data_IF_908364155025
#
_entry.id   IF_908364155025
#
_cell.length_a   1.000
_cell.length_b   1.000
_cell.length_c   1.000
_cell.angle_alpha   90.00
_cell.angle_beta   90.00
_cell.angle_gamma   90.00
#
_symmetry.space_group_name_H-M   'P 1'
#
loop_
_entity.id
_entity.type
_entity.pdbx_description
1 polymer ?
#
# COMPACT_ATOMS: atom_id res chain seq x y z
N UNK A 1 8.42 46.99 -0.99
CA UNK A 1 8.35 45.86 -1.57
C UNK A 1 9.56 45.74 -1.61
N UNK A 2 10.06 44.96 -0.69
CA UNK A 2 11.51 44.08 -1.03
C UNK A 2 11.13 43.13 -2.36
N UNK A 3 12.10 43.41 -3.38
CA UNK A 3 12.19 42.71 -4.29
C UNK A 3 12.97 41.66 -4.16
N UNK A 4 12.21 40.41 -3.91
CA UNK A 4 12.31 38.89 -3.99
C UNK A 4 13.55 38.32 -5.12
N UNK A 5 14.70 38.73 -4.95
CA UNK A 5 15.64 38.16 -6.13
C UNK A 5 16.00 36.62 -5.73
N UNK A 6 14.24 35.95 -6.77
CA UNK A 6 14.98 34.13 -6.49
C UNK A 6 15.97 33.87 -7.48
N UNK A 7 17.23 33.62 -7.18
CA UNK A 7 17.95 32.91 -8.06
C UNK A 7 18.09 31.72 -8.31
N UNK A 8 17.29 31.49 -9.29
CA UNK A 8 16.96 30.30 -9.95
C UNK A 8 18.28 29.51 -10.58
N UNK A 9 18.59 27.99 -10.75
CA UNK A 9 19.40 27.95 -11.58
C UNK A 9 19.77 28.56 -13.02
N UNK A 10 20.59 29.11 -13.43
CA UNK A 10 21.02 29.50 -14.87
C UNK A 10 20.98 28.37 -15.97
N UNK A 11 21.99 27.37 -15.13
CA UNK A 11 21.97 25.86 -16.28
C UNK A 11 20.57 25.63 -16.45
N UNK A 12 19.32 25.44 -15.52
CA UNK A 12 18.29 25.13 -15.76
C UNK A 12 17.27 25.53 -17.01
N UNK A 13 17.91 27.05 -16.39
CA UNK A 13 16.46 28.06 -17.19
C UNK A 13 17.05 28.04 -18.48
N UNK A 14 18.51 28.13 -18.53
CA UNK A 14 19.13 28.48 -20.15
C UNK A 14 18.68 26.63 -21.29
N UNK A 15 19.18 25.57 -20.71
CA UNK A 15 18.67 24.44 -20.92
C UNK A 15 17.24 24.07 -21.76
N UNK A 16 17.04 24.62 -20.78
CA UNK A 16 15.13 24.55 -21.00
C UNK A 16 14.68 25.32 -22.09
N UNK A 17 15.32 26.44 -22.00
CA UNK A 17 14.44 27.57 -23.21
C UNK A 17 15.21 27.47 -24.56
N UNK A 18 16.48 26.56 -24.78
CA UNK A 18 16.80 26.16 -25.54
C UNK A 18 16.46 25.13 -25.95
N UNK A 19 16.10 24.03 -25.33
CA UNK A 19 15.08 22.98 -25.62
C UNK A 19 13.82 23.31 -26.85
N UNK A 20 12.97 23.97 -25.89
CA UNK A 20 11.56 24.40 -26.12
C UNK A 20 11.82 25.32 -27.68
N UNK A 21 13.55 26.28 -27.81
CA UNK A 21 13.01 26.96 -28.87
C UNK A 21 13.51 25.99 -30.44
N UNK A 22 14.67 25.19 -29.60
CA UNK A 22 14.53 24.22 -30.95
C UNK A 22 13.49 23.21 -31.54
N UNK A 23 12.50 22.67 -30.71
CA UNK A 23 11.93 22.01 -30.86
C UNK A 23 10.36 22.93 -31.04
N UNK A 24 10.35 24.30 -31.25
CA UNK A 24 9.64 25.12 -31.50
C UNK A 24 7.97 24.71 -30.68
N UNK A 25 7.96 24.02 -29.43
CA UNK A 25 7.25 23.73 -28.48
C UNK A 25 7.44 24.26 -27.38
N UNK A 26 6.42 24.52 -26.41
CA UNK A 26 6.21 24.84 -25.34
C UNK A 26 6.69 23.57 -24.32
N UNK A 27 7.43 24.08 -23.19
CA UNK A 27 7.57 23.03 -22.37
C UNK A 27 7.44 23.60 -20.70
N UNK A 28 7.24 22.52 -20.43
CA UNK A 28 6.54 22.57 -18.68
C UNK A 28 7.66 21.82 -17.68
N UNK A 29 8.30 22.05 -16.38
CA UNK A 29 9.03 21.28 -15.88
C UNK A 29 8.58 21.88 -14.17
N UNK A 30 8.80 20.79 -13.37
CA UNK A 30 8.51 21.37 -12.38
C UNK A 30 10.35 21.58 -11.35
N UNK A 31 10.46 22.42 -11.08
CA UNK A 31 11.51 22.91 -10.08
C UNK A 31 11.83 22.81 -8.78
N UNK A 32 12.19 21.94 -8.22
CA UNK A 32 12.72 22.30 -6.89
C UNK A 32 13.98 22.98 -6.39
N UNK A 33 14.26 24.15 -5.82
CA UNK A 33 15.16 24.58 -5.63
C UNK A 33 15.06 25.59 -3.75
N UNK A 34 15.90 25.77 -3.62
CA UNK A 34 16.21 26.00 -2.24
C UNK A 34 14.90 25.67 -1.47
N UNK A 35 14.17 24.94 -1.16
CA UNK A 35 13.61 24.59 -0.48
C UNK A 35 12.02 24.66 -0.81
N UNK A 36 11.68 25.38 -2.04
CA UNK A 36 10.51 25.67 -2.92
C UNK A 36 10.65 25.23 -3.99
N UNK A 37 9.17 25.20 -4.65
CA UNK A 37 8.47 24.81 -5.87
C UNK A 37 8.28 25.75 -6.91
N UNK A 38 8.82 25.21 -7.81
CA UNK A 38 8.49 26.38 -9.07
C UNK A 38 7.68 26.07 -10.44
N UNK A 39 6.88 26.01 -10.73
CA UNK A 39 6.14 25.66 -11.69
C UNK A 39 6.83 26.24 -12.78
N UNK A 40 7.85 26.06 -13.96
CA UNK A 40 8.78 26.99 -14.80
C UNK A 40 8.11 26.50 -16.49
N UNK A 41 7.48 27.22 -17.05
CA UNK A 41 6.87 27.56 -18.38
C UNK A 41 8.02 28.01 -19.34
N UNK A 42 8.69 27.33 -20.03
CA UNK A 42 9.73 27.87 -21.37
C UNK A 42 8.91 28.10 -22.41
N UNK A 43 8.48 29.10 -22.63
CA UNK A 43 7.69 29.95 -24.53
C UNK A 43 8.55 29.68 -25.37
N UNK A 44 8.41 29.44 -26.28
CA UNK A 44 9.00 29.86 -27.61
C UNK A 44 8.12 30.79 -27.88
N UNK A 45 8.67 32.11 -28.43
CA UNK A 45 7.97 33.12 -28.70
C UNK A 45 8.33 33.43 -30.09
N UNK A 46 9.04 33.10 -30.89
CA UNK A 46 9.94 33.31 -32.29
C UNK A 46 11.00 32.82 -32.25
N UNK A 47 11.80 32.58 -33.74
CA UNK A 47 12.89 32.05 -34.23
C UNK A 47 13.88 32.69 -33.18
N UNK A 48 14.49 31.93 -32.37
CA UNK A 48 15.82 32.74 -31.34
C UNK A 48 15.11 33.77 -30.58
N UNK A 49 14.02 33.67 -30.01
CA UNK A 49 13.66 34.44 -29.20
C UNK A 49 12.48 33.95 -28.14
N UNK A 50 12.72 33.56 -26.51
CA UNK A 50 12.07 32.97 -25.78
C UNK A 50 11.66 33.21 -24.55
N UNK A 51 10.62 32.89 -23.49
CA UNK A 51 10.15 33.42 -22.72
C UNK A 51 10.75 32.43 -21.72
N UNK A 52 10.69 32.98 -20.35
CA UNK A 52 10.56 31.77 -19.33
C UNK A 52 9.37 32.66 -17.91
N UNK A 53 8.10 31.68 -17.23
CA UNK A 53 7.92 31.98 -16.82
C UNK A 53 7.68 30.97 -15.55
N UNK A 54 8.42 31.44 -14.48
CA UNK A 54 8.50 30.58 -12.87
C UNK A 54 7.66 31.13 -12.16
N UNK A 55 6.32 29.88 -11.39
CA UNK A 55 5.77 30.48 -10.83
C UNK A 55 6.00 29.54 -9.14
N UNK A 56 6.38 30.79 -8.29
CA UNK A 56 6.32 29.53 -6.81
C UNK A 56 4.99 29.19 -6.60
N UNK A 57 5.24 27.71 -6.81
CA UNK A 57 3.57 26.72 -6.25
C UNK A 57 3.92 26.20 -5.26
N UNK A 58 5.00 26.42 -4.50
CA UNK A 58 5.72 26.04 -2.87
C UNK A 58 3.98 25.81 -2.22
N UNK A 59 3.63 26.84 -1.54
CA UNK A 59 2.15 26.97 -0.52
C UNK A 59 1.11 25.97 -1.41
N UNK A 60 0.93 25.80 -2.73
CA UNK A 60 -0.24 25.28 -3.18
C UNK A 60 0.34 23.57 -3.25
N UNK A 61 1.54 23.30 -3.65
CA UNK A 61 2.17 21.95 -3.10
C UNK A 61 1.64 21.69 -1.67
N UNK A 62 2.31 21.72 -0.87
CA UNK A 62 2.50 21.90 0.09
C UNK A 62 0.94 21.71 0.74
N UNK A 63 -0.24 22.61 0.56
CA UNK A 63 -1.47 22.25 1.08
C UNK A 63 -2.05 21.11 0.31
N UNK A 64 -1.61 20.87 -0.86
CA UNK A 64 -2.36 19.76 -1.88
C UNK A 64 -1.88 18.32 -0.85
N UNK A 65 -0.33 18.33 -0.86
CA UNK A 65 0.35 17.12 0.09
C UNK A 65 -0.73 17.25 1.03
N UNK A 66 -0.65 17.80 2.02
CA UNK A 66 -0.73 18.32 3.83
C UNK A 66 -2.55 17.47 3.25
N UNK A 67 -3.45 17.97 2.60
CA UNK A 67 -5.01 17.54 1.92
C UNK A 67 -5.05 16.24 2.31
N UNK A 68 -4.00 15.56 1.08
CA UNK A 68 -4.18 13.93 0.96
C UNK A 68 -3.44 12.94 1.77
N UNK A 69 -2.07 13.78 2.74
CA UNK A 69 -1.59 13.24 4.43
C UNK A 69 -2.89 13.01 4.84
N UNK A 70 -3.82 14.40 5.10
CA UNK A 70 -5.19 14.11 6.22
C UNK A 70 -5.88 13.42 5.91
N UNK A 71 -6.55 13.47 4.54
CA UNK A 71 -7.48 12.47 3.67
C UNK A 71 -6.93 11.07 4.42
N UNK A 72 -5.81 10.61 3.74
CA UNK A 72 -5.05 8.74 4.19
C UNK A 72 -5.20 9.06 5.61
N UNK A 73 -4.89 9.95 6.56
CA UNK A 73 -4.80 9.41 8.11
C UNK A 73 -6.28 9.55 8.11
N UNK A 74 -7.61 10.60 8.07
CA UNK A 74 -8.61 10.19 8.72
C UNK A 74 -9.25 9.04 8.07
N UNK A 75 -9.09 8.53 6.90
CA UNK A 75 -9.43 7.23 6.18
C UNK A 75 -9.22 6.27 7.44
N UNK A 76 -7.69 5.98 7.01
CA UNK A 76 -7.23 4.85 8.13
C UNK A 76 -7.82 4.85 9.58
N UNK A 77 -8.06 6.28 10.35
CA UNK A 77 -8.73 6.02 11.41
C UNK A 77 -10.01 5.84 11.40
N UNK A 78 -11.01 6.39 10.10
CA UNK A 78 -12.06 5.80 10.64
C UNK A 78 -12.42 4.26 10.41
N UNK A 79 -11.70 3.97 9.18
CA UNK A 79 -11.52 2.19 9.20
C UNK A 79 -11.29 1.68 10.45
N UNK A 80 -10.42 1.58 11.06
CA UNK A 80 -9.92 1.59 12.56
C UNK A 80 -11.23 1.28 13.69
N UNK A 81 -11.66 2.45 13.10
CA UNK A 81 -12.81 3.13 14.49
C UNK A 81 -13.75 2.00 14.03
N UNK A 82 -14.28 1.90 13.09
CA UNK A 82 -15.38 1.21 12.16
C UNK A 82 -15.35 -0.33 12.28
N UNK A 83 -14.14 -1.03 12.08
CA UNK A 83 -13.97 -2.75 12.15
C UNK A 83 -13.15 -2.69 14.06
N UNK A 84 -13.56 -1.92 14.69
CA UNK A 84 -13.24 -2.30 16.16
C UNK A 84 -11.90 -2.58 16.21
N UNK A 85 -10.80 -1.81 15.39
CA UNK A 85 -9.35 -1.90 15.14
C UNK A 85 -8.91 -3.60 14.75
N UNK A 86 -10.27 -4.04 14.34
CA UNK A 86 -9.69 -5.47 13.48
C UNK A 86 -9.02 -5.19 11.92
N UNK A 87 -9.30 -3.91 11.41
CA UNK A 87 -8.78 -3.29 10.11
C UNK A 87 -7.53 -2.25 10.21
N UNK A 88 -6.69 -2.43 9.98
CA UNK A 88 -5.34 -1.95 10.40
C UNK A 88 -4.87 -1.67 8.65
N UNK A 89 -5.46 -0.20 8.19
CA UNK A 89 -4.47 0.38 6.75
C UNK A 89 -3.20 0.77 7.67
N UNK A 90 -1.89 0.16 6.41
CA UNK A 90 -0.23 0.90 7.25
C UNK A 90 -0.01 1.68 6.00
N UNK A 91 0.68 2.41 6.64
CA UNK A 91 1.78 3.28 5.79
C UNK A 91 2.98 2.53 5.18
N UNK A 92 3.94 2.95 4.63
CA UNK A 92 5.29 2.52 4.55
C UNK A 92 6.17 1.76 5.59
N UNK A 93 6.40 2.90 6.72
CA UNK A 93 7.14 2.51 7.75
C UNK A 93 6.42 1.54 8.68
N UNK A 94 5.44 1.89 8.72
CA UNK A 94 4.74 0.45 9.61
C UNK A 94 4.36 -0.84 9.03
N UNK A 95 4.49 -0.54 7.83
CA UNK A 95 4.51 -2.53 6.76
C UNK A 95 5.81 -2.28 7.52
N UNK A 96 7.06 -2.09 6.83
CA UNK A 96 8.52 -2.39 6.95
C UNK A 96 8.55 -2.87 8.55
N UNK A 97 8.00 -2.43 9.59
CA UNK A 97 8.04 -2.66 11.16
C UNK A 97 7.25 -4.06 10.92
N UNK A 98 6.31 -3.89 10.17
CA UNK A 98 5.64 -4.65 10.81
C UNK A 98 5.88 -6.14 10.47
N UNK A 99 6.46 -6.07 8.87
CA UNK A 99 6.92 -7.87 8.02
C UNK A 99 8.52 -8.11 8.75
N UNK A 100 9.01 -7.27 9.75
CA UNK A 100 10.45 -7.72 10.29
C UNK A 100 10.13 -8.44 11.74
N UNK A 101 8.93 -8.22 11.98
CA UNK A 101 8.80 -8.40 13.53
C UNK A 101 8.73 -10.03 14.00
N UNK A 102 9.02 -10.30 14.75
CA UNK A 102 8.98 -11.79 15.03
C UNK A 102 10.17 -12.90 13.76
N UNK A 103 9.70 -14.28 14.32
CA UNK A 103 10.40 -15.24 13.92
C UNK A 103 9.88 -15.82 12.80
N UNK A 104 10.06 -16.51 11.16
CA UNK A 104 9.85 -17.00 10.19
C UNK A 104 10.14 -18.26 10.99
N UNK A 105 8.68 -18.55 10.52
CA UNK A 105 8.26 -20.40 10.28
C UNK A 105 8.74 -20.77 9.18
N UNK A 106 7.56 -19.98 7.67
CA UNK A 106 7.65 -20.50 6.37
C UNK A 106 7.58 -19.23 5.71
N UNK A 107 8.07 -18.95 4.57
CA UNK A 107 8.17 -18.47 3.55
C UNK A 107 8.55 -19.04 2.40
N UNK A 108 7.49 -18.76 1.33
CA UNK A 108 7.69 -18.82 0.07
C UNK A 108 7.23 -18.07 -1.12
N UNK A 109 7.08 -18.71 -2.31
CA UNK A 109 5.83 -18.24 -3.36
C UNK A 109 4.71 -18.85 -3.82
N UNK A 110 3.52 -18.03 -4.33
CA UNK A 110 2.48 -18.69 -4.93
C UNK A 110 2.58 -18.37 -6.30
N UNK A 111 2.13 -19.11 -7.26
CA UNK A 111 2.08 -18.78 -8.84
C UNK A 111 0.55 -19.43 -8.69
N UNK A 112 0.65 -20.52 -8.19
CA UNK A 112 -0.85 -21.33 -8.32
C UNK A 112 -1.55 -21.95 -7.46
N UNK A 113 -2.86 -22.54 -7.55
CA UNK A 113 -3.82 -22.86 -6.86
C UNK A 113 -3.11 -23.88 -5.99
N UNK A 114 -2.10 -25.00 -6.55
CA UNK A 114 -1.38 -25.72 -5.97
C UNK A 114 -0.64 -25.10 -5.01
N UNK A 115 -0.19 -24.64 -5.40
CA UNK A 115 1.22 -24.10 -4.14
C UNK A 115 0.22 -23.62 -2.62
N UNK A 116 -1.24 -22.82 -2.99
CA UNK A 116 -2.22 -22.49 -1.80
C UNK A 116 -2.14 -23.84 -0.84
N UNK A 117 -2.45 -25.35 -1.55
CA UNK A 117 -2.30 -26.44 -0.63
C UNK A 117 -1.59 -26.58 -0.03
N UNK A 118 -0.20 -26.77 -0.95
CA UNK A 118 1.28 -27.11 -0.21
C UNK A 118 1.40 -25.82 0.77
N UNK A 119 1.65 -24.45 1.01
CA UNK A 119 1.47 -23.85 2.23
C UNK A 119 0.84 -24.23 3.54
N UNK A 120 -0.52 -24.22 3.05
CA UNK A 120 -1.28 -25.16 4.33
C UNK A 120 -1.26 -26.13 4.44
N UNK A 121 -0.56 -26.86 4.18
CA UNK A 121 0.13 -28.46 4.93
C UNK A 121 0.80 -28.22 5.58
N UNK A 122 2.12 -27.04 4.92
CA UNK A 122 3.60 -27.08 6.23
C UNK A 122 2.88 -25.79 6.88
N UNK A 123 2.01 -24.90 6.81
CA UNK A 123 1.28 -24.40 7.56
C UNK A 123 0.83 -24.82 9.18
N UNK A 124 0.47 -26.10 8.63
CA UNK A 124 -0.44 -26.77 9.79
C UNK A 124 0.10 -27.69 10.27
N UNK A 125 1.03 -27.90 9.85
CA UNK A 125 2.42 -28.97 10.35
C UNK A 125 3.07 -28.36 11.05
N UNK A 126 3.16 -26.85 11.06
CA UNK A 126 4.32 -25.90 11.74
C UNK A 126 3.72 -25.19 12.70
N UNK A 127 2.08 -25.00 12.55
CA UNK A 127 1.72 -24.70 13.95
C UNK A 127 1.15 -25.34 15.06
N UNK A 128 1.31 -26.45 15.03
CA UNK A 128 1.41 -27.50 16.06
C UNK A 128 0.25 -27.27 17.63
N UNK A 129 -0.60 -26.72 16.78
CA UNK A 129 -1.31 -25.97 17.75
C UNK A 129 -1.28 -27.40 19.33
N UNK A 130 -0.80 -26.95 20.45
CA UNK A 130 -0.84 -27.90 21.65
C UNK A 130 -2.69 -28.20 22.17
N UNK A 131 -3.29 -27.41 22.51
CA UNK A 131 -4.27 -27.48 22.53
C UNK A 131 -5.15 -28.42 21.22
N UNK A 132 -5.68 -29.29 21.74
CA UNK A 132 -6.46 -29.73 20.93
C UNK A 132 -7.98 -29.95 20.82
N UNK A 133 -8.28 -28.85 21.56
CA UNK A 133 -10.07 -28.62 22.43
C UNK A 133 -10.36 -28.38 20.42
N UNK A 134 -11.90 -28.78 20.15
CA UNK A 134 -12.90 -28.02 18.95
C UNK A 134 -12.51 -26.83 18.36
N UNK A 135 -12.88 -26.14 19.80
CA UNK A 135 -12.52 -24.57 19.53
C UNK A 135 -11.06 -24.41 19.08
N UNK A 136 -9.69 -24.40 19.39
CA UNK A 136 -8.40 -24.03 18.93
C UNK A 136 -8.15 -25.13 17.69
N UNK A 137 -8.43 -25.77 17.50
CA UNK A 137 -8.86 -26.53 15.77
C UNK A 137 -9.47 -25.87 15.05
N UNK A 138 -10.78 -24.83 15.30
CA UNK A 138 -11.77 -24.35 14.79
C UNK A 138 -10.54 -22.91 14.33
N UNK A 139 -10.26 -22.57 15.16
CA UNK A 139 -9.11 -21.41 14.89
C UNK A 139 -8.23 -21.41 14.27
N UNK A 140 -7.59 -22.42 14.25
CA UNK A 140 -6.71 -22.71 13.60
C UNK A 140 -6.60 -22.81 12.37
N UNK A 141 -7.85 -23.77 11.42
CA UNK A 141 -8.25 -24.15 10.42
C UNK A 141 -9.18 -22.83 9.48
N UNK A 142 -9.62 -21.50 10.43
CA UNK A 142 -10.58 -20.08 9.92
C UNK A 142 -8.69 -19.59 9.39
N UNK A 143 -8.05 -19.58 10.58
CA UNK A 143 -6.89 -18.68 10.37
C UNK A 143 -6.24 -19.08 8.69
N UNK A 144 -6.23 -20.18 8.74
CA UNK A 144 -5.25 -20.96 7.27
C UNK A 144 -6.19 -20.84 6.60
N UNK A 145 -7.34 -20.81 6.30
CA UNK A 145 -8.65 -20.04 5.26
C UNK A 145 -7.91 -18.99 5.24
N UNK A 146 -8.00 -18.12 5.88
CA UNK A 146 -7.91 -16.62 5.87
C UNK A 146 -6.88 -16.21 4.64
N UNK A 147 -5.49 -17.42 5.26
CA UNK A 147 -3.83 -17.54 4.77
C UNK A 147 -4.26 -17.44 3.28
N UNK A 148 -5.47 -18.92 2.59
CA UNK A 148 -5.77 -19.27 1.60
C UNK A 148 -6.77 -18.15 0.68
N UNK A 149 -7.22 -17.24 1.41
CA UNK A 149 -7.45 -16.57 0.79
C UNK A 149 -7.31 -14.82 -0.02
N UNK A 150 -6.15 -14.95 1.26
CA UNK A 150 -5.02 -13.78 0.85
C UNK A 150 -4.22 -14.30 -0.57
N UNK A 151 -3.73 -15.66 -0.19
CA UNK A 151 -2.97 -16.08 -1.43
C UNK A 151 -3.79 -16.27 -2.67
N UNK A 152 -4.74 -16.04 -2.61
CA UNK A 152 -6.54 -16.18 -3.96
C UNK A 152 -6.07 -14.81 -4.63
N UNK A 153 -5.87 -13.80 -3.49
CA UNK A 153 -5.70 -12.68 -4.28
C UNK A 153 -4.83 -12.23 -4.95
N UNK A 154 -3.48 -12.55 -4.15
CA UNK A 154 -2.32 -12.30 -4.98
C UNK A 154 -2.24 -13.03 -6.36
N UNK A 155 -3.01 -14.09 -6.70
CA UNK A 155 -3.08 -14.95 -7.69
C UNK A 155 -3.84 -14.22 -8.55
N UNK A 156 -4.98 -14.06 -8.61
CA UNK A 156 -6.25 -13.61 -9.20
C UNK A 156 -5.83 -12.33 -9.51
N UNK A 157 -5.08 -11.14 -8.53
CA UNK A 157 -5.15 -9.60 -8.70
C UNK A 157 -3.68 -9.38 -9.58
N UNK A 158 -2.87 -10.25 -9.19
CA UNK A 158 -1.24 -10.05 -9.39
C UNK A 158 -0.28 -11.17 -10.04
N UNK A 159 -0.57 -12.33 -10.83
CA UNK A 159 -0.12 -13.22 -11.43
C UNK A 159 0.33 -14.24 -9.98
N UNK A 160 0.52 -14.10 -8.57
CA UNK A 160 1.42 -14.82 -7.90
C UNK A 160 1.65 -13.45 -6.92
N UNK A 161 2.39 -13.93 -5.82
CA UNK A 161 3.31 -13.59 -4.54
C UNK A 161 4.30 -13.72 -3.90
N UNK A 162 4.70 -13.12 -3.16
CA UNK A 162 5.83 -13.94 -1.86
C UNK A 162 5.36 -14.10 -0.53
N UNK A 163 5.05 -14.80 0.06
CA UNK A 163 4.83 -15.17 1.89
C UNK A 163 5.57 -15.68 2.58
N UNK A 164 4.55 -15.24 4.19
CA UNK A 164 5.36 -15.51 5.09
C UNK A 164 4.57 -16.16 5.94
N UNK A 165 5.03 -16.95 6.96
CA UNK A 165 4.25 -17.60 8.31
C UNK A 165 5.34 -16.84 9.29
N UNK A 166 4.92 -16.01 10.29
CA UNK A 166 5.94 -15.89 11.68
C UNK A 166 4.85 -15.79 12.86
N UNK A 167 5.96 -16.34 14.02
CA UNK A 167 5.74 -16.40 15.55
C UNK A 167 5.96 -15.49 16.00
N UNK A 168 5.19 -14.29 16.66
CA UNK A 168 5.32 -13.27 17.14
C UNK A 168 5.09 -13.49 18.90
N UNK A 169 6.68 -12.81 19.54
CA UNK A 169 6.51 -13.18 20.97
C UNK A 169 5.72 -12.46 21.54
N UNK A 170 5.42 -13.42 23.00
CA UNK A 170 4.08 -12.80 23.54
C UNK A 170 3.16 -13.80 24.43
N UNK A 171 2.24 -13.58 25.20
CA UNK A 171 1.58 -14.27 25.85
C UNK A 171 0.13 -13.58 25.95
N UNK A 172 -0.87 -13.86 24.85
CA UNK A 172 -0.91 -15.35 24.67
C UNK A 172 0.00 -15.37 23.10
N UNK A 173 0.21 -16.47 22.50
CA UNK A 173 1.04 -16.81 21.37
C UNK A 173 0.29 -15.94 20.30
N UNK A 174 1.34 -15.54 19.81
CA UNK A 174 0.47 -14.85 18.21
C UNK A 174 0.90 -15.41 16.61
N UNK A 175 0.25 -15.29 15.99
CA UNK A 175 1.17 -15.70 14.73
C UNK A 175 0.42 -14.89 13.36
N UNK A 176 1.07 -14.42 12.88
CA UNK A 176 1.28 -13.72 11.76
C UNK A 176 1.94 -14.24 10.39
N UNK A 177 0.78 -13.89 9.56
CA UNK A 177 0.85 -14.23 8.26
C UNK A 177 0.93 -13.01 7.10
N UNK A 178 1.64 -12.88 6.14
CA UNK A 178 1.16 -12.20 5.07
C UNK A 178 1.33 -12.88 3.54
N UNK A 179 0.99 -11.88 2.67
CA UNK A 179 0.98 -12.27 1.27
C UNK A 179 1.38 -10.39 1.12
N UNK A 180 2.56 -10.96 0.21
CA UNK A 180 3.21 -9.44 -0.98
C UNK A 180 2.88 -9.92 -2.51
N UNK A 181 2.25 -9.35 -3.25
CA UNK A 181 2.42 -9.09 -4.53
C UNK A 181 2.33 -7.58 -5.10
N UNK A 182 2.62 -7.68 -6.73
CA UNK A 182 3.46 -6.69 -7.66
C UNK A 182 2.13 -6.45 -8.23
N UNK A 183 0.93 -6.39 -8.25
CA UNK A 183 -0.37 -6.05 -8.49
C UNK A 183 -0.24 -4.83 -8.61
N UNK A 184 -1.70 -3.85 -9.64
CA UNK A 184 -1.79 -2.60 -9.45
C UNK A 184 -2.42 -1.98 -8.10
N UNK A 185 -2.72 -2.71 -6.95
CA UNK A 185 -2.95 -2.02 -5.81
C UNK A 185 -4.94 -2.64 -5.27
N UNK A 186 -4.56 -2.06 -4.39
CA UNK A 186 -5.86 -2.14 -3.87
C UNK A 186 -6.74 -0.65 -3.62
N UNK A 187 -8.24 -0.58 -4.54
CA UNK A 187 -8.71 1.05 -4.22
C UNK A 187 -9.11 1.14 -2.76
N UNK A 188 -8.65 1.69 -2.29
CA UNK A 188 -8.47 2.25 -0.96
C UNK A 188 -9.93 2.25 -0.43
N UNK A 189 -11.01 2.90 -1.71
CA UNK A 189 -12.49 3.22 -1.66
C UNK A 189 -13.27 2.11 -1.45
N UNK A 190 -12.88 0.52 -2.14
CA UNK A 190 -13.94 -0.41 -1.79
C UNK A 190 -13.66 -1.31 -0.74
N UNK A 191 -12.39 -0.71 0.40
CA UNK A 191 -12.57 -1.66 1.55
C UNK A 191 -13.88 -1.22 2.65
N UNK A 192 -14.04 0.00 2.67
CA UNK A 192 -15.58 0.32 3.55
C UNK A 192 -16.42 -0.81 3.70
N UNK A 193 -16.93 -1.40 2.04
CA UNK A 193 -18.07 -1.97 1.38
C UNK A 193 -17.61 -3.46 1.76
N UNK A 194 -16.49 -3.65 1.49
CA UNK A 194 -15.70 -5.49 2.25
C UNK A 194 -16.03 -5.11 3.56
N UNK A 195 -15.43 -4.45 4.02
CA UNK A 195 -15.71 -4.65 5.54
C UNK A 195 -16.98 -4.51 6.55
N UNK A 196 -17.77 -4.14 6.12
CA UNK A 196 -18.55 -3.44 6.78
C UNK A 196 -20.03 -3.55 5.73
N UNK A 197 -20.03 -4.05 4.72
CA UNK A 197 -21.27 -4.75 4.26
C UNK A 197 -21.08 -6.36 3.78
N UNK A 198 -22.40 -6.99 4.69
CA UNK A 198 -22.18 -8.01 4.86
C UNK A 198 -22.53 -8.66 3.66
N UNK A 199 -22.11 -9.78 3.11
CA UNK A 199 -22.40 -10.45 1.70
C UNK A 199 -22.24 -9.43 0.54
N UNK A 200 -21.40 -8.17 0.43
CA UNK A 200 -20.85 -7.09 -0.50
C UNK A 200 -19.45 -8.61 -1.55
N UNK A 201 -20.24 -8.95 -2.69
CA UNK A 201 -19.53 -9.90 -3.59
C UNK A 201 -20.39 -9.22 -4.86
N UNK A 202 -19.26 -8.16 -5.31
CA UNK A 202 -19.43 -8.10 -7.01
C UNK A 202 -18.38 -8.74 -7.55
N UNK A 203 -18.04 -9.10 -8.83
CA UNK A 203 -17.43 -9.82 -9.60
C UNK A 203 -15.87 -9.42 -9.70
N UNK A 204 -16.18 -8.00 -9.47
CA UNK A 204 -14.84 -6.75 -10.06
C UNK A 204 -14.00 -6.62 -8.15
N UNK A 205 -14.92 -6.76 -7.16
CA UNK A 205 -14.43 -6.01 -5.84
C UNK A 205 -14.00 -6.82 -4.80
N UNK A 206 -12.93 -6.19 -3.99
CA UNK A 206 -12.72 -6.96 -2.65
C UNK A 206 -13.52 -8.01 -1.98
N UNK A 207 -13.74 -9.40 -2.42
CA UNK A 207 -14.83 -10.57 -2.14
C UNK A 207 -15.41 -10.99 -0.88
N UNK A 208 -15.94 -11.52 -0.65
CA UNK A 208 -15.85 -12.72 0.10
C UNK A 208 -14.86 -12.94 1.16
N UNK A 209 -13.71 -13.05 0.66
CA UNK A 209 -12.30 -13.48 1.13
C UNK A 209 -11.95 -11.98 2.11
N UNK A 210 -11.98 -11.20 2.13
CA UNK A 210 -12.03 -9.86 2.80
C UNK A 210 -13.00 -9.73 4.35
N UNK A 211 -14.18 -9.94 4.03
CA UNK A 211 -15.53 -10.14 4.88
C UNK A 211 -14.80 -11.42 5.85
N UNK A 212 -13.86 -12.97 5.38
CA UNK A 212 -13.52 -13.93 5.97
C UNK A 212 -12.30 -13.70 6.97
N UNK A 213 -11.42 -12.83 6.79
CA UNK A 213 -10.61 -12.70 7.09
C UNK A 213 -10.77 -11.44 8.14
N UNK A 214 -11.30 -10.44 8.03
CA UNK A 214 -11.91 -9.24 9.39
C UNK A 214 -12.61 -10.28 10.11
N UNK A 215 -13.91 -11.22 9.96
CA UNK A 215 -14.28 -12.16 10.60
C UNK A 215 -13.73 -12.87 11.20
N UNK A 216 -12.53 -13.97 11.62
CA UNK A 216 -11.55 -14.92 11.70
C UNK A 216 -10.50 -14.42 12.02
N UNK A 217 -9.71 -13.29 11.63
CA UNK A 217 -8.50 -12.79 12.22
C UNK A 217 -8.86 -12.03 13.19
N UNK A 218 -7.78 -11.97 14.54
CA UNK A 218 -7.66 -10.90 15.28
C UNK A 218 -7.62 -9.38 14.81
N UNK A 219 -6.50 -9.04 13.92
CA UNK A 219 -6.37 -8.18 12.69
C UNK A 219 -6.03 -8.46 11.56
N UNK A 220 -6.12 -7.71 10.21
CA UNK A 220 -6.56 -7.61 8.82
C UNK A 220 -5.06 -6.31 9.02
N UNK A 221 -4.17 -6.58 8.55
CA UNK A 221 -3.35 -5.47 8.07
C UNK A 221 -3.02 -5.16 6.44
N UNK A 222 -3.52 -4.04 5.90
CA UNK A 222 -3.46 -3.67 4.71
C UNK A 222 -2.27 -2.59 4.17
N UNK A 223 -1.48 -2.44 3.11
CA UNK A 223 -0.93 -1.95 2.90
C UNK A 223 -1.02 -1.97 1.09
N UNK A 224 -1.28 -0.78 0.62
CA UNK A 224 -1.52 -0.59 -0.76
C UNK A 224 -0.41 0.31 -1.31
N UNK A 225 -0.30 0.01 -2.78
CA UNK A 225 1.05 1.27 -3.48
C UNK A 225 0.93 1.11 -4.63
N UNK A 226 1.88 1.69 -5.48
CA UNK A 226 2.09 1.72 -6.71
C UNK A 226 3.08 0.25 -7.11
N UNK A 227 3.68 -0.36 -6.26
CA UNK A 227 4.17 -1.48 -6.12
C UNK A 227 3.98 -2.41 -5.87
N UNK A 228 2.30 -2.20 -5.53
CA UNK A 228 1.51 -3.53 -5.29
C UNK A 228 0.90 -3.62 -4.05
N UNK A 229 0.33 -4.42 -3.72
CA UNK A 229 -0.11 -4.95 -2.53
C UNK A 229 0.68 -5.67 -0.88
N UNK A 230 0.25 -5.25 0.34
CA UNK A 230 0.68 -6.27 1.09
C UNK A 230 -0.51 -6.76 1.93
N UNK A 231 -0.66 -8.03 2.29
CA UNK A 231 -2.54 -8.26 2.99
C UNK A 231 -1.39 -9.52 4.58
N UNK A 232 -1.97 -8.58 5.71
CA UNK A 232 -1.33 -9.24 6.53
C UNK A 232 -2.66 -9.73 7.55
N UNK A 233 -2.44 -10.99 7.87
CA UNK A 233 -3.54 -11.35 8.68
C UNK A 233 -2.45 -11.69 10.33
N UNK A 234 -3.02 -11.21 11.80
CA UNK A 234 -2.67 -11.81 12.90
C UNK A 234 -3.76 -12.87 13.65
N UNK A 235 -3.23 -13.73 13.95
CA UNK A 235 -4.41 -14.49 14.91
C UNK A 235 -3.58 -14.83 16.24
N UNK A 236 -4.69 -15.30 17.14
CA UNK A 236 -4.04 -16.06 18.30
C UNK A 236 -4.61 -17.55 18.31
N UNK A 237 -3.47 -18.10 18.17
CA UNK A 237 -3.95 -19.59 17.83
C UNK A 237 -3.45 -20.33 19.53
#
# INVERSE_FOLDING_TARGET
>A
MEEVRVGLPEDFLTGGIQAALREQAAKRELLEWDGRYYDVHFLPVSTGLGSILALDVTDVLWKERHRHDYERKVYREVMYASTQGHLIVMNDDEKEQWMQEGSVIIQGTVKDPLDIRKMRLQAKAALKVQDRSTEALKRENMFLLCASEALTNAIKHAEGGEYWLREIPGKPRRIRFWVADSGDGIALEDLPKAALMNGYSTSDSLGSGFFIMLHWCNRVMIWSGAEGTVVGLEGEL
#
